data_IF_387661005104
#
_entry.id   IF_387661005104
#
_cell.length_a   1.000
_cell.length_b   1.000
_cell.length_c   1.000
_cell.angle_alpha   90.00
_cell.angle_beta   90.00
_cell.angle_gamma   90.00
#
_symmetry.space_group_name_H-M   'P 1'
#
loop_
_entity.id
_entity.type
_entity.pdbx_description
1 polymer ?
#
# COMPACT_ATOMS: atom_id res chain seq x y z
N UNK A 1 64.41 26.10 10.64
CA UNK A 1 63.05 27.09 9.75
C UNK A 1 64.02 27.81 9.00
N UNK A 2 63.64 28.52 7.97
CA UNK A 2 62.86 28.17 6.81
C UNK A 2 63.55 27.48 5.63
N UNK A 3 62.76 26.48 4.80
CA UNK A 3 61.97 26.50 4.10
C UNK A 3 61.95 27.51 2.58
N UNK A 4 62.05 26.96 1.33
CA UNK A 4 62.19 27.79 -0.14
C UNK A 4 63.29 26.70 -0.81
N UNK A 5 63.28 26.25 -2.09
CA UNK A 5 61.76 26.30 -2.80
C UNK A 5 62.56 25.01 -4.10
N UNK A 6 61.38 24.79 -4.63
CA UNK A 6 61.20 23.38 -5.18
C UNK A 6 62.07 23.96 -6.96
N UNK A 7 62.61 23.46 -7.53
CA UNK A 7 62.73 22.70 -8.96
C UNK A 7 63.38 22.26 -9.44
N UNK A 8 63.65 20.76 -9.37
CA UNK A 8 64.18 19.98 -10.70
C UNK A 8 63.41 19.09 -11.20
N UNK A 9 62.86 19.45 -12.44
CA UNK A 9 61.92 18.93 -13.65
C UNK A 9 62.71 17.55 -14.27
N UNK A 10 62.73 16.24 -14.17
CA UNK A 10 63.41 15.27 -14.75
C UNK A 10 62.00 14.58 -15.79
N UNK A 11 61.01 15.24 -16.40
CA UNK A 11 60.76 14.26 -17.72
C UNK A 11 61.21 13.85 -18.07
N UNK A 12 61.33 12.46 -17.96
CA UNK A 12 61.51 11.24 -18.17
C UNK A 12 61.44 9.93 -17.33
N UNK A 13 60.50 8.85 -18.10
CA UNK A 13 60.81 7.77 -17.29
C UNK A 13 59.55 7.60 -16.12
N UNK A 14 57.96 7.02 -16.26
CA UNK A 14 57.74 5.94 -16.75
C UNK A 14 56.52 5.91 -17.07
N UNK A 15 55.92 6.65 -18.51
CA UNK A 15 54.95 6.32 -19.41
C UNK A 15 54.86 4.64 -19.68
N UNK A 16 54.07 3.79 -18.50
CA UNK A 16 54.55 2.92 -18.48
C UNK A 16 53.29 1.89 -17.83
N UNK A 17 52.23 2.75 -18.71
CA UNK A 17 51.02 2.49 -18.58
C UNK A 17 50.53 2.24 -19.75
N UNK A 18 50.79 1.22 -20.46
CA UNK A 18 50.31 0.95 -22.11
C UNK A 18 48.95 1.13 -22.17
N UNK A 19 49.06 2.03 -23.42
CA UNK A 19 47.51 2.06 -24.30
C UNK A 19 47.35 0.88 -24.36
N UNK A 20 46.41 -0.22 -24.05
CA UNK A 20 45.69 -1.29 -24.42
C UNK A 20 44.96 -0.50 -25.43
N UNK A 21 44.99 -0.38 -26.47
CA UNK A 21 43.82 -0.52 -27.85
C UNK A 21 42.86 -1.12 -26.67
N UNK A 22 41.85 -0.22 -26.02
CA UNK A 22 40.19 -1.06 -26.01
C UNK A 22 40.26 -1.10 -27.66
N UNK A 23 40.46 -2.25 -27.70
CA UNK A 23 40.08 -3.36 -29.29
C UNK A 23 38.16 -3.53 -28.13
N UNK A 24 37.61 -2.49 -28.32
CA UNK A 24 36.40 -2.98 -28.93
C UNK A 24 35.72 -4.61 -28.75
N UNK A 25 35.44 -4.68 -27.57
CA UNK A 25 34.26 -5.38 -27.24
C UNK A 25 33.57 -4.53 -27.82
N UNK A 26 33.32 -4.45 -29.43
CA UNK A 26 31.75 -4.24 -30.08
C UNK A 26 31.34 -6.25 -29.77
N UNK A 27 31.03 -6.32 -28.30
CA UNK A 27 29.94 -7.38 -28.97
C UNK A 27 28.91 -7.06 -30.21
N UNK A 28 28.46 -7.67 -31.22
CA UNK A 28 27.76 -7.17 -31.80
C UNK A 28 26.23 -7.03 -31.41
N UNK A 29 25.79 -6.12 -30.98
CA UNK A 29 24.70 -5.65 -30.33
C UNK A 29 23.73 -6.45 -31.85
N UNK A 30 23.89 -7.50 -31.52
CA UNK A 30 22.46 -8.23 -31.60
C UNK A 30 21.32 -7.18 -31.22
N UNK A 31 21.03 -7.25 -31.56
CA UNK A 31 19.12 -6.38 -31.27
C UNK A 31 18.71 -7.54 -30.72
N UNK A 32 19.21 -8.10 -30.03
CA UNK A 32 18.06 -9.10 -28.85
C UNK A 32 16.63 -8.24 -29.51
N UNK A 33 15.75 -9.02 -31.10
CA UNK A 33 14.99 -8.69 -31.30
C UNK A 33 13.84 -8.73 -30.54
N UNK A 34 13.12 -7.47 -29.95
CA UNK A 34 12.46 -7.25 -28.78
C UNK A 34 11.67 -8.71 -29.02
N UNK A 35 11.84 -9.09 -28.06
CA UNK A 35 10.73 -10.67 -27.58
C UNK A 35 9.84 -9.37 -27.34
N UNK A 36 8.75 -9.79 -27.93
CA UNK A 36 7.36 -9.30 -27.44
C UNK A 36 7.01 -9.53 -25.89
N UNK A 37 7.71 -8.36 -24.85
CA UNK A 37 7.73 -9.17 -23.33
C UNK A 37 6.04 -9.43 -23.55
N UNK A 38 5.15 -10.53 -23.41
CA UNK A 38 4.49 -10.66 -23.62
C UNK A 38 3.16 -9.74 -22.50
N UNK A 39 2.58 -8.84 -23.31
CA UNK A 39 1.52 -8.32 -22.20
C UNK A 39 0.60 -9.03 -22.14
N UNK A 40 0.91 -10.14 -21.01
CA UNK A 40 0.05 -11.42 -19.93
C UNK A 40 -0.46 -10.17 -19.22
N UNK A 41 -0.79 -8.89 -19.42
CA UNK A 41 -1.90 -8.35 -18.45
C UNK A 41 -3.39 -9.08 -18.47
N UNK A 42 -3.46 -10.23 -18.37
CA UNK A 42 -4.70 -10.94 -17.63
C UNK A 42 -4.25 -10.38 -16.38
N UNK A 43 -4.81 -8.79 -16.38
CA UNK A 43 -5.14 -8.44 -15.04
C UNK A 43 -5.72 -9.20 -13.97
N UNK A 44 -5.36 -10.27 -13.50
CA UNK A 44 -5.99 -10.96 -12.08
C UNK A 44 -6.31 -10.05 -11.54
N UNK A 45 -7.66 -9.64 -10.69
CA UNK A 45 -7.63 -8.77 -9.73
C UNK A 45 -6.87 -8.58 -8.85
N UNK A 46 -6.31 -9.97 -8.11
CA UNK A 46 -5.09 -10.16 -6.94
C UNK A 46 -4.36 -8.81 -7.68
N UNK A 47 -3.71 -8.97 -8.59
CA UNK A 47 -2.17 -8.21 -8.99
C UNK A 47 -2.82 -6.45 -8.83
N UNK A 48 -3.93 -6.30 -9.20
CA UNK A 48 -4.65 -4.75 -9.16
C UNK A 48 -4.17 -4.61 -8.13
N UNK A 49 -5.32 -4.99 -7.06
CA UNK A 49 -5.41 -4.96 -5.42
C UNK A 49 -3.93 -4.81 -4.98
N UNK A 50 -2.74 -5.71 -5.30
CA UNK A 50 -1.63 -5.99 -4.30
C UNK A 50 -0.89 -4.62 -5.09
N UNK A 51 -0.82 -4.43 -6.21
CA UNK A 51 -0.18 -2.80 -7.14
C UNK A 51 -0.73 -1.29 -6.15
N UNK A 52 -1.75 -1.32 -5.78
CA UNK A 52 -2.89 -0.54 -5.73
C UNK A 52 -2.71 0.06 -4.25
N UNK A 53 -2.46 -0.86 -3.46
CA UNK A 53 -2.75 -1.03 -2.10
C UNK A 53 -1.70 -1.49 -1.47
N UNK A 54 -1.18 -2.22 -1.65
CA UNK A 54 -0.07 -3.13 -0.62
C UNK A 54 1.69 -2.99 -1.02
N UNK A 55 1.63 -2.53 -2.48
CA UNK A 55 3.03 -2.38 -2.73
C UNK A 55 3.75 -1.31 -2.35
N UNK A 56 2.84 0.03 -2.17
CA UNK A 56 4.04 1.01 -1.24
C UNK A 56 3.81 0.87 0.39
N UNK A 57 4.51 1.11 0.87
CA UNK A 57 5.15 1.19 2.32
C UNK A 57 4.34 2.33 3.02
N UNK A 58 4.16 3.50 2.72
CA UNK A 58 3.19 4.37 3.29
C UNK A 58 2.01 4.31 2.77
N UNK A 59 1.18 3.43 1.67
CA UNK A 59 -0.03 3.20 0.82
C UNK A 59 -0.68 2.38 2.01
N UNK A 60 -0.20 1.66 2.20
CA UNK A 60 -0.65 0.19 2.89
C UNK A 60 -1.17 0.69 4.06
N UNK A 61 -0.47 1.55 5.09
CA UNK A 61 -0.94 1.95 6.21
C UNK A 61 -1.31 3.20 6.41
N UNK A 62 -1.63 3.76 5.59
CA UNK A 62 -2.62 4.98 5.38
C UNK A 62 -4.17 3.94 4.55
N UNK A 63 -4.03 3.30 4.03
CA UNK A 63 -5.26 2.28 3.86
C UNK A 63 -5.72 1.76 4.36
N UNK A 64 -4.87 1.06 5.78
CA UNK A 64 -5.36 0.31 6.65
C UNK A 64 -5.88 0.97 7.78
N UNK A 65 -5.57 2.21 7.99
CA UNK A 65 -6.26 2.75 9.14
C UNK A 65 -7.50 3.66 8.32
N UNK A 66 -7.61 4.16 7.28
CA UNK A 66 -8.91 4.28 6.84
C UNK A 66 -9.66 3.45 6.40
N UNK A 67 -9.54 1.92 5.73
CA UNK A 67 -10.08 1.04 6.07
C UNK A 67 -10.72 0.63 7.93
N UNK A 68 -9.86 0.76 8.65
CA UNK A 68 -10.20 0.32 10.11
C UNK A 68 -10.99 1.39 10.26
N UNK A 69 -11.04 2.58 10.96
CA UNK A 69 -12.29 3.79 10.78
C UNK A 69 -13.48 3.50 9.89
N UNK A 70 -13.54 2.74 8.72
CA UNK A 70 -14.57 3.09 7.87
C UNK A 70 -15.31 1.66 8.25
N UNK A 71 -14.29 0.63 8.69
CA UNK A 71 -14.81 -0.91 8.83
C UNK A 71 -15.73 -0.52 10.16
N UNK A 72 -15.23 0.15 10.98
CA UNK A 72 -15.44 0.09 12.63
C UNK A 72 -17.43 0.74 12.55
N UNK A 73 -17.28 1.71 11.33
CA UNK A 73 -18.67 1.87 11.41
C UNK A 73 -19.92 1.67 10.88
N UNK A 74 -19.60 0.49 9.58
CA UNK A 74 -20.00 0.14 8.76
C UNK A 74 -20.36 -0.78 9.38
N UNK A 75 -19.56 -2.17 10.15
CA UNK A 75 -19.31 -3.11 10.41
C UNK A 75 -20.39 -3.58 11.76
N UNK A 76 -20.50 -2.17 13.03
CA UNK A 76 -21.16 -2.27 14.06
C UNK A 76 -22.81 -1.80 13.68
N UNK A 77 -22.88 -1.14 12.48
CA UNK A 77 -24.15 -0.66 11.95
C UNK A 77 -25.09 -2.10 10.81
N UNK A 78 -23.94 -3.19 10.32
CA UNK A 78 -24.46 -4.41 9.27
C UNK A 78 -25.00 -5.30 10.36
N UNK A 79 -23.63 -5.40 11.31
CA UNK A 79 -24.25 -6.43 12.52
C UNK A 79 -25.39 -6.22 13.25
N UNK A 80 -25.59 -4.86 14.12
CA UNK A 80 -26.74 -4.50 15.07
C UNK A 80 -27.81 -5.36 14.02
N UNK A 81 -28.24 -4.75 12.53
CA UNK A 81 -29.00 -4.39 11.58
C UNK A 81 -29.62 -5.96 11.13
N UNK A 82 -28.18 -7.03 11.23
CA UNK A 82 -28.78 -8.27 10.97
C UNK A 82 -28.76 -9.34 11.98
N UNK A 83 -28.62 -8.60 13.33
CA UNK A 83 -28.68 -9.30 14.62
C UNK A 83 -30.56 -8.72 15.20
N UNK A 84 -30.75 -7.69 14.83
CA UNK A 84 -32.19 -7.40 14.36
C UNK A 84 -33.14 -7.74 13.55
N UNK A 85 -32.52 -7.90 12.51
CA UNK A 85 -33.62 -8.95 11.54
C UNK A 85 -33.52 -9.90 12.12
N UNK A 86 -32.63 -10.90 12.75
CA UNK A 86 -32.86 -12.52 12.85
C UNK A 86 -33.39 -12.63 14.01
N UNK A 87 -33.51 -11.96 14.80
CA UNK A 87 -34.36 -12.20 16.00
C UNK A 87 -35.67 -11.29 16.12
N UNK A 88 -35.99 -10.52 15.22
CA UNK A 88 -37.15 -10.00 15.41
C UNK A 88 -38.77 -10.73 15.81
N UNK A 89 -38.90 -10.03 17.28
CA UNK A 89 -40.14 -10.01 17.96
C UNK A 89 -39.59 -10.54 19.29
N UNK A 90 -38.35 -11.06 19.47
CA UNK A 90 -37.61 -11.65 20.36
C UNK A 90 -37.23 -10.48 21.26
N UNK A 91 -37.35 -9.21 20.40
CA UNK A 91 -36.15 -8.40 21.53
C UNK A 91 -36.89 -7.22 22.27
N UNK A 92 -36.62 -6.46 23.41
CA UNK A 92 -36.81 -5.90 24.24
C UNK A 92 -37.51 -5.10 23.59
N UNK A 93 -36.28 -4.12 22.35
CA UNK A 93 -36.84 -3.33 22.04
C UNK A 93 -38.47 -3.59 20.86
N UNK A 94 -38.74 -4.62 20.49
CA UNK A 94 -39.57 -4.80 19.87
C UNK A 94 -41.24 -4.98 20.38
N UNK A 95 -41.26 -5.12 21.89
CA UNK A 95 -42.12 -5.81 22.82
C UNK A 95 -42.59 -4.65 23.77
N UNK A 96 -41.50 -3.75 24.43
CA UNK A 96 -41.50 -2.44 25.18
C UNK A 96 -42.65 -1.62 24.85
N UNK A 97 -42.78 -1.72 23.80
CA UNK A 97 -44.61 -0.81 23.63
C UNK A 97 -45.33 -0.87 24.58
N UNK A 98 -45.62 -2.22 24.80
CA UNK A 98 -46.92 -2.74 24.73
C UNK A 98 -46.93 -2.81 26.65
N UNK A 99 -45.42 -2.84 27.65
CA UNK A 99 -45.16 -2.56 28.98
C UNK A 99 -45.35 -0.61 29.49
N UNK A 100 -44.97 -0.22 28.07
CA UNK A 100 -44.53 1.61 28.91
C UNK A 100 -46.59 2.19 28.46
N UNK A 101 -46.87 1.43 27.39
CA UNK A 101 -48.69 1.92 27.60
C UNK A 101 -49.48 1.05 28.73
N UNK A 102 -49.00 0.07 29.13
CA UNK A 102 -50.28 -0.30 30.67
C UNK A 102 -49.62 -0.07 31.83
N UNK A 103 -48.61 1.01 31.59
CA UNK A 103 -47.89 1.60 32.70
C UNK A 103 -48.25 2.76 32.80
N UNK A 104 -48.92 3.80 31.50
CA UNK A 104 -49.79 5.07 31.54
C UNK A 104 -50.99 5.38 31.38
N UNK A 105 -51.78 3.90 31.36
CA UNK A 105 -53.38 3.91 31.46
C UNK A 105 -53.95 4.00 32.81
N UNK A 106 -52.65 4.46 33.59
CA UNK A 106 -53.08 3.76 35.02
C UNK A 106 -52.88 5.18 35.95
N UNK A 107 -52.25 6.03 35.21
CA UNK A 107 -52.10 7.40 35.90
C UNK A 107 -52.99 8.60 35.14
N UNK A 108 -53.91 8.58 34.67
CA UNK A 108 -54.44 9.56 33.98
C UNK A 108 -55.90 8.99 34.66
N UNK A 109 -56.14 8.52 35.83
CA UNK A 109 -57.77 8.20 35.53
C UNK A 109 -57.79 8.54 37.77
N UNK A 110 -57.27 9.72 38.35
CA UNK A 110 -57.42 10.47 39.58
C UNK A 110 -57.58 11.88 39.11
#
# INVERSE_FOLDING_TARGET
>A
MPADAQADDPTSSHSLFQTLPYTSYRCPFTPLHTAPQHPTARLFPQQLIYNTFFRRNSVFVATTFVAAFSFSIGFDLATTAWWDAHNRGKQWHDIRHKYLQAGGDDEDAE
#
